data_IF_692174942552
#
_entry.id   IF_692174942552
#
_cell.length_a   1.000
_cell.length_b   1.000
_cell.length_c   1.000
_cell.angle_alpha   90.00
_cell.angle_beta   90.00
_cell.angle_gamma   90.00
#
_symmetry.space_group_name_H-M   'P 1'
#
loop_
_entity.id
_entity.type
_entity.pdbx_description
1 polymer ?
#
# COMPACT_ATOMS: atom_id res chain seq x y z
N UNK A 1 26.26 -14.06 -11.59
CA UNK A 1 26.05 -12.78 -10.34
C UNK A 1 25.25 -12.32 -10.22
N UNK A 2 24.05 -12.81 -9.41
CA UNK A 2 22.68 -12.06 -9.61
C UNK A 2 21.98 -12.58 -8.65
N UNK A 3 22.20 -14.03 -7.61
CA UNK A 3 21.37 -14.24 -6.77
C UNK A 3 21.23 -14.25 -5.50
N UNK A 4 22.12 -12.99 -4.80
CA UNK A 4 21.96 -12.18 -3.92
C UNK A 4 20.48 -11.41 -3.72
N UNK A 5 20.82 -10.41 -4.62
CA UNK A 5 19.84 -9.33 -4.37
C UNK A 5 18.36 -9.54 -4.63
N UNK A 6 18.09 -10.91 -5.01
CA UNK A 6 16.46 -11.11 -5.36
C UNK A 6 16.11 -11.49 -3.88
N UNK A 7 16.97 -12.05 -2.88
CA UNK A 7 16.58 -13.28 -1.55
C UNK A 7 16.26 -12.11 -0.75
N UNK A 8 17.28 -10.72 -0.50
CA UNK A 8 17.49 -10.02 0.57
C UNK A 8 15.41 -8.94 0.17
N UNK A 9 15.66 -8.90 -0.70
CA UNK A 9 14.26 -7.99 -1.47
C UNK A 9 13.01 -8.86 -0.95
N UNK A 10 13.04 -9.67 -0.84
CA UNK A 10 12.22 -10.97 -0.77
C UNK A 10 11.81 -11.05 0.70
N UNK A 11 12.68 -11.12 1.27
CA UNK A 11 12.55 -11.27 3.23
C UNK A 11 11.89 -9.83 3.34
N UNK A 12 12.24 -8.40 2.75
CA UNK A 12 12.19 -7.34 3.51
C UNK A 12 10.78 -7.03 3.00
N UNK A 13 10.01 -7.85 1.73
CA UNK A 13 8.82 -7.42 1.26
C UNK A 13 7.68 -8.22 2.23
N UNK A 14 7.81 -9.35 2.83
CA UNK A 14 7.27 -10.81 3.23
C UNK A 14 7.57 -10.32 4.77
N UNK A 15 8.36 -9.38 5.51
CA UNK A 15 8.38 -9.00 6.71
C UNK A 15 7.35 -7.98 6.77
N UNK A 16 7.03 -6.70 6.06
CA UNK A 16 6.11 -5.52 5.62
C UNK A 16 4.53 -6.42 5.59
N UNK A 17 4.75 -7.25 4.54
CA UNK A 17 3.17 -8.30 4.50
C UNK A 17 2.77 -8.86 5.70
N UNK A 18 3.96 -9.43 6.75
CA UNK A 18 3.65 -9.91 7.57
C UNK A 18 2.92 -8.50 8.67
N UNK A 19 3.54 -7.43 8.84
CA UNK A 19 2.96 -6.50 9.73
C UNK A 19 1.42 -5.97 8.58
N UNK A 20 1.29 -5.94 7.30
CA UNK A 20 0.04 -6.09 6.95
C UNK A 20 -0.74 -6.18 6.74
N UNK A 21 -0.73 -7.94 7.23
CA UNK A 21 -1.79 -8.97 7.80
C UNK A 21 -2.33 -8.60 9.07
N UNK A 22 -1.49 -8.38 9.72
CA UNK A 22 -1.56 -7.91 11.56
C UNK A 22 -2.53 -6.68 11.33
N UNK A 23 -2.65 -5.79 10.47
CA UNK A 23 -3.12 -4.31 10.38
C UNK A 23 -4.20 -5.12 9.53
N UNK A 24 -4.26 -5.57 8.50
CA UNK A 24 -5.60 -6.20 8.21
C UNK A 24 -6.82 -6.86 8.92
N UNK A 25 -5.99 -8.09 9.81
CA UNK A 25 -6.57 -8.36 11.20
C UNK A 25 -7.71 -7.47 11.86
N UNK A 26 -6.78 -6.80 12.34
CA UNK A 26 -7.39 -5.36 13.30
C UNK A 26 -8.55 -5.09 12.50
N UNK A 27 -8.62 -4.39 11.11
CA UNK A 27 -9.59 -3.86 10.49
C UNK A 27 -10.52 -5.14 10.74
N UNK A 28 -10.48 -6.18 10.26
CA UNK A 28 -11.67 -7.19 10.82
C UNK A 28 -12.28 -7.46 11.53
N UNK A 29 -11.82 -7.27 12.95
CA UNK A 29 -12.16 -7.04 14.27
C UNK A 29 -12.94 -5.82 14.43
N UNK A 30 -12.66 -4.98 13.58
CA UNK A 30 -13.21 -3.80 13.82
C UNK A 30 -14.51 -3.65 13.33
N UNK A 31 -14.87 -4.57 12.43
CA UNK A 31 -15.86 -4.39 11.14
C UNK A 31 -15.99 -4.25 9.77
N UNK A 32 -14.43 -3.42 9.75
CA UNK A 32 -14.29 -3.35 8.61
C UNK A 32 -13.33 -4.04 7.66
N UNK A 33 -13.56 -4.18 6.10
CA UNK A 33 -13.01 -5.10 5.37
C UNK A 33 -11.43 -5.57 5.29
N UNK A 34 -11.30 -6.25 5.59
CA UNK A 34 -9.53 -6.60 6.58
C UNK A 34 -8.44 -6.67 5.43
N UNK A 35 -8.65 -5.41 5.32
CA UNK A 35 -7.28 -4.90 4.36
C UNK A 35 -6.44 -4.04 5.48
N UNK A 36 -5.18 -4.12 5.09
CA UNK A 36 -3.81 -3.37 5.95
C UNK A 36 -2.98 -3.28 5.00
N UNK A 37 -1.70 -1.75 5.18
CA UNK A 37 -1.16 -1.90 4.29
C UNK A 37 0.24 -1.07 5.31
N UNK A 38 1.66 -0.96 4.61
CA UNK A 38 2.87 -0.59 5.01
C UNK A 38 3.06 0.29 3.85
N UNK A 39 3.83 1.13 4.38
CA UNK A 39 5.13 1.77 3.62
C UNK A 39 6.29 1.79 3.80
N UNK A 40 7.60 1.17 3.07
CA UNK A 40 8.34 0.84 3.34
C UNK A 40 9.45 1.86 2.90
N UNK A 41 10.31 3.08 3.32
CA UNK A 41 11.42 3.66 2.38
C UNK A 41 12.85 2.64 2.12
N UNK A 42 13.45 3.32 1.12
CA UNK A 42 14.23 2.93 0.51
C UNK A 42 15.39 2.38 1.66
N UNK A 43 15.60 2.66 2.54
CA UNK A 43 16.59 1.33 3.28
C UNK A 43 15.45 0.33 3.94
N UNK A 44 13.89 -0.08 3.55
CA UNK A 44 13.36 -0.61 3.74
C UNK A 44 12.31 -0.49 5.65
N UNK A 45 12.94 0.47 6.11
CA UNK A 45 12.22 1.45 7.18
C UNK A 45 10.74 1.35 7.02
N UNK A 46 9.86 1.15 7.82
CA UNK A 46 8.35 0.98 7.72
C UNK A 46 8.14 2.86 8.52
N UNK A 47 7.83 3.47 7.51
CA UNK A 47 7.16 4.62 7.67
C UNK A 47 5.57 5.41 7.69
N UNK A 48 5.03 4.61 7.24
CA UNK A 48 3.47 4.29 7.05
C UNK A 48 2.69 3.55 7.42
N UNK A 49 1.28 3.34 8.16
CA UNK A 49 1.05 2.49 8.30
C UNK A 49 -0.74 2.77 8.37
N UNK A 50 -1.28 1.63 7.90
CA UNK A 50 -2.57 2.00 7.61
C UNK A 50 -3.87 0.68 7.52
N UNK A 51 -5.17 0.83 8.09
CA UNK A 51 -5.51 -0.25 7.63
C UNK A 51 -7.29 0.32 7.17
N UNK A 52 -8.10 -0.32 6.93
CA UNK A 52 -9.00 -0.03 6.27
C UNK A 52 -9.96 0.82 7.11
N UNK A 53 -10.75 1.45 7.25
CA UNK A 53 -11.55 2.42 8.50
C UNK A 53 -12.86 3.38 7.79
N UNK A 54 -12.93 2.87 6.25
CA UNK A 54 -13.76 3.69 5.86
C UNK A 54 -15.74 3.20 6.29
N UNK A 55 -15.93 2.34 6.84
CA UNK A 55 -17.35 2.07 7.45
C UNK A 55 -17.07 3.30 8.90
N UNK A 56 -16.21 3.45 9.28
CA UNK A 56 -16.33 3.83 10.68
C UNK A 56 -15.89 5.53 10.89
N UNK A 57 -15.06 5.86 9.84
CA UNK A 57 -14.25 7.09 9.89
C UNK A 57 -14.22 7.76 8.51
N UNK A 58 -13.80 7.39 7.64
CA UNK A 58 -13.64 8.39 6.29
C UNK A 58 -14.15 7.75 5.26
N UNK A 59 -14.72 7.82 4.10
CA UNK A 59 -14.96 6.69 2.94
C UNK A 59 -13.87 6.87 2.00
N UNK A 60 -13.09 7.62 2.22
CA UNK A 60 -11.72 7.29 1.57
C UNK A 60 -10.60 6.72 2.63
N UNK A 61 -10.65 6.30 3.38
CA UNK A 61 -9.67 5.82 4.58
C UNK A 61 -9.38 4.34 4.32
N UNK A 62 -9.35 4.03 3.12
CA UNK A 62 -8.29 2.61 2.57
C UNK A 62 -7.41 2.32 3.24
N UNK A 63 -6.83 1.56 3.61
CA UNK A 63 -5.57 1.03 4.33
C UNK A 63 -4.00 1.52 3.66
N UNK A 64 -4.09 1.45 2.36
CA UNK A 64 -3.55 2.39 1.32
C UNK A 64 -2.90 4.13 1.62
N UNK A 65 -4.33 4.65 1.52
CA UNK A 65 -4.26 6.15 1.71
C UNK A 65 -3.72 6.59 3.10
N UNK A 66 -4.23 5.56 3.92
CA UNK A 66 -3.70 5.80 5.69
C UNK A 66 -2.15 5.68 5.58
N UNK A 67 -1.67 4.67 5.34
CA UNK A 67 -0.34 4.47 5.21
C UNK A 67 0.65 5.30 4.09
N UNK A 68 0.04 5.79 3.29
CA UNK A 68 0.55 6.86 2.63
C UNK A 68 0.87 8.37 3.22
N UNK A 69 -0.51 8.73 3.59
CA UNK A 69 -0.73 9.70 4.46
C UNK A 69 -0.02 9.91 5.62
N UNK A 70 0.75 8.42 6.57
CA UNK A 70 1.45 8.75 7.33
C UNK A 70 2.84 8.83 6.53
N UNK A 71 3.07 8.11 5.59
CA UNK A 71 4.70 7.70 5.17
C UNK A 71 5.10 9.42 5.00
N UNK A 72 4.17 10.55 4.42
CA UNK A 72 4.10 11.55 3.85
C UNK A 72 4.48 12.20 4.88
N UNK A 73 4.24 12.34 6.22
CA UNK A 73 3.98 13.38 7.46
C UNK A 73 5.52 13.32 7.97
N UNK A 74 5.59 11.52 8.54
CA UNK A 74 7.23 11.03 8.31
C UNK A 74 8.48 11.62 7.70
N UNK A 75 8.11 11.72 6.26
CA UNK A 75 9.17 12.09 5.18
C UNK A 75 9.26 13.43 5.36
N UNK A 76 8.03 14.62 5.68
CA UNK A 76 7.93 16.13 6.03
C UNK A 76 9.06 15.94 6.99
N UNK A 77 8.66 15.48 8.59
CA UNK A 77 9.21 15.64 9.22
C UNK A 77 10.60 15.67 9.14
N UNK A 78 11.30 14.15 8.92
CA UNK A 78 12.68 14.22 8.51
C UNK A 78 12.84 15.03 7.73
N UNK A 79 12.58 15.74 6.61
CA UNK A 79 12.92 16.77 5.73
C UNK A 79 13.16 17.98 6.44
N UNK A 80 12.56 18.47 7.12
CA UNK A 80 12.98 19.63 7.85
C UNK A 80 13.95 19.56 9.09
N UNK A 81 13.89 18.26 9.74
CA UNK A 81 15.07 18.25 10.11
C UNK A 81 16.27 17.87 10.02
N UNK A 82 16.45 17.75 8.44
CA UNK A 82 18.08 17.76 7.99
C UNK A 82 18.11 18.75 6.95
N UNK A 83 18.17 20.03 7.06
CA UNK A 83 18.40 21.09 6.29
C UNK A 83 17.73 21.34 4.67
N UNK A 84 16.65 20.38 4.72
CA UNK A 84 15.75 20.21 3.19
C UNK A 84 16.67 19.55 2.36
N UNK A 85 17.65 18.47 2.70
CA UNK A 85 18.36 17.54 1.72
C UNK A 85 17.23 16.66 1.78
N UNK A 86 16.60 16.27 0.58
CA UNK A 86 15.50 14.69 0.53
C UNK A 86 16.40 14.43 -1.10
N UNK A 87 16.20 13.19 -1.48
CA UNK A 87 16.98 12.67 -2.35
C UNK A 87 15.16 12.39 -3.18
N UNK A 88 15.56 13.28 -4.39
CA UNK A 88 14.27 13.27 -5.18
C UNK A 88 13.99 14.50 -5.34
N UNK A 89 14.38 15.48 -4.76
CA UNK A 89 14.19 16.47 -5.03
C UNK A 89 14.48 17.74 -5.98
N UNK A 90 13.77 18.34 -7.25
CA UNK A 90 14.92 19.79 -8.09
C UNK A 90 15.22 20.95 -6.66
N UNK A 91 16.15 21.18 -7.88
CA UNK A 91 17.00 22.29 -6.80
C UNK A 91 15.99 23.73 -6.12
N UNK A 92 14.97 23.51 -5.66
CA UNK A 92 14.78 24.61 -4.54
C UNK A 92 14.56 24.47 -3.44
N UNK A 93 15.18 23.57 -2.77
CA UNK A 93 15.38 23.84 -1.54
C UNK A 93 13.96 23.31 -0.54
N UNK A 94 12.96 23.40 -1.07
CA UNK A 94 11.94 22.82 -0.67
C UNK A 94 12.08 21.48 -0.71
N UNK A 95 11.55 20.96 0.03
CA UNK A 95 11.22 19.04 0.40
C UNK A 95 9.70 19.40 -0.37
N UNK A 96 9.39 18.29 -1.54
CA UNK A 96 8.29 18.37 -1.59
C UNK A 96 7.54 17.11 -0.82
N UNK A 97 6.29 17.59 -0.10
CA UNK A 97 5.52 17.11 0.69
C UNK A 97 4.66 15.94 0.53
N UNK A 98 4.82 15.71 -1.09
CA UNK A 98 3.61 14.80 -1.52
C UNK A 98 4.74 13.29 -2.64
N UNK A 99 6.07 13.64 -2.44
CA UNK A 99 6.56 12.73 -3.32
C UNK A 99 7.57 11.96 -2.02
N UNK A 100 6.84 10.48 -2.14
CA UNK A 100 7.56 9.60 -1.84
C UNK A 100 8.16 8.33 -2.66
N UNK A 101 9.17 8.87 -3.24
CA UNK A 101 10.20 8.26 -4.44
C UNK A 101 11.30 7.43 -3.70
N UNK A 102 11.59 6.17 -3.82
CA UNK A 102 12.69 5.33 -2.86
C UNK A 102 11.30 4.60 -2.35
N UNK A 103 10.37 4.75 -2.15
CA UNK A 103 9.40 4.09 -0.99
C UNK A 103 8.50 3.11 -1.66
N UNK A 104 8.02 2.10 -0.76
CA UNK A 104 7.37 0.77 -1.27
C UNK A 104 6.06 0.72 -0.68
N UNK A 105 5.08 0.55 -1.38
CA UNK A 105 4.27 0.50 -0.99
C UNK A 105 3.70 -1.41 -0.41
N UNK A 106 3.14 -1.98 0.65
CA UNK A 106 3.27 -3.24 0.47
C UNK A 106 1.73 -3.66 1.30
N UNK A 107 0.71 -3.96 0.71
CA UNK A 107 -0.88 -4.21 0.81
C UNK A 107 -1.52 -5.66 0.76
N UNK A 108 -2.47 -5.90 1.81
CA UNK A 108 -2.64 -7.35 1.86
C UNK A 108 -3.86 -7.72 0.36
N UNK A 109 -4.39 -6.43 -0.68
CA UNK A 109 -5.30 -6.69 -1.27
C UNK A 109 -4.62 -5.96 -2.70
N UNK A 110 -4.93 -6.18 -3.87
CA UNK A 110 -4.51 -5.22 -4.65
C UNK A 110 -5.65 -4.06 -5.06
N UNK A 111 -4.67 -3.08 -5.08
CA UNK A 111 -4.75 -1.44 -4.83
C UNK A 111 -6.57 -1.38 -6.00
N UNK A 112 -7.77 -0.71 -5.64
CA UNK A 112 -8.31 -0.03 -6.75
C UNK A 112 -8.15 0.74 -7.17
N UNK A 113 -8.37 1.87 -8.73
CA UNK A 113 -8.32 2.85 -9.05
C UNK A 113 -8.05 3.96 -7.93
N UNK A 114 -9.02 4.34 -6.77
CA UNK A 114 -8.19 5.30 -6.15
C UNK A 114 -6.79 5.33 -4.82
N UNK A 115 -6.46 4.20 -4.85
CA UNK A 115 -5.19 3.76 -4.08
C UNK A 115 -4.69 3.68 -5.28
N UNK A 116 -4.23 3.37 -6.83
CA UNK A 116 -3.32 2.70 -7.35
C UNK A 116 -3.20 4.40 -7.94
N UNK A 117 -3.87 4.99 -7.99
CA UNK A 117 -3.82 6.13 -8.47
C UNK A 117 -3.06 7.05 -7.74
N UNK A 118 -3.11 7.07 -6.07
CA UNK A 118 -2.95 7.81 -5.08
C UNK A 118 -0.79 7.16 -4.97
N UNK A 119 -0.27 5.74 -5.83
CA UNK A 119 0.59 5.59 -5.38
C UNK A 119 1.22 6.13 -6.95
N UNK A 120 0.67 6.32 -7.87
CA UNK A 120 1.16 7.10 -8.93
C UNK A 120 0.94 8.63 -8.83
N UNK A 121 0.31 9.09 -8.41
CA UNK A 121 0.45 10.78 -8.00
C UNK A 121 1.44 10.78 -6.74
N UNK A 122 1.85 9.73 -5.93
CA UNK A 122 2.94 10.40 -4.98
C UNK A 122 4.31 9.57 -5.38
N UNK A 123 4.33 9.53 -6.23
CA UNK A 123 5.59 9.07 -7.08
C UNK A 123 6.39 7.92 -6.46
N UNK A 124 5.67 6.91 -5.49
CA UNK A 124 6.35 5.28 -5.09
C UNK A 124 6.68 4.73 -5.81
N UNK A 125 7.97 4.13 -6.22
CA UNK A 125 8.70 3.54 -7.22
C UNK A 125 8.29 1.95 -6.47
N UNK A 126 7.77 1.44 -6.12
CA UNK A 126 7.08 0.07 -6.05
C UNK A 126 5.58 0.08 -5.33
N UNK A 127 4.83 -0.64 -5.94
CA UNK A 127 3.80 -1.62 -5.14
C UNK A 127 3.30 -3.07 -4.98
N UNK A 128 3.80 -3.92 -3.94
CA UNK A 128 3.55 -5.23 -4.09
C UNK A 128 2.29 -5.48 -2.73
N UNK A 129 1.42 -6.11 -3.63
CA UNK A 129 0.38 -6.89 -3.05
C UNK A 129 0.01 -7.97 -2.86
N UNK A 130 -0.93 -8.56 -1.67
CA UNK A 130 -0.49 -10.29 -1.72
C UNK A 130 -2.27 -10.72 -2.50
N UNK A 131 -3.37 -10.23 -2.14
CA UNK A 131 -4.74 -11.06 -2.73
C UNK A 131 -4.96 -10.27 -4.11
N UNK A 132 -5.40 -10.65 -5.23
CA UNK A 132 -6.05 -10.29 -6.55
C UNK A 132 -7.40 -9.46 -6.34
N UNK A 133 -7.53 -8.70 -6.47
CA UNK A 133 -9.23 -8.33 -6.85
C UNK A 133 -9.67 -8.35 -8.03
N UNK A 134 -10.62 -9.49 -8.43
CA UNK A 134 -11.53 -9.66 -9.58
C UNK A 134 -12.50 -8.67 -9.79
N UNK A 135 -12.60 -7.52 -8.85
CA UNK A 135 -13.67 -6.73 -9.08
C UNK A 135 -13.00 -5.24 -9.13
N UNK A 136 -12.57 -4.63 -8.69
CA UNK A 136 -11.80 -3.28 -8.68
C UNK A 136 -10.02 -3.03 -8.51
N UNK A 137 -9.41 -4.44 -9.03
CA UNK A 137 -8.68 -4.61 -8.91
C UNK A 137 -8.10 -3.55 -9.94
N UNK A 138 -6.60 -2.74 -9.70
CA UNK A 138 -5.81 -1.74 -10.67
C UNK A 138 -4.43 -1.86 -10.92
N UNK A 139 -4.18 -2.85 -10.58
CA UNK A 139 -2.89 -2.92 -10.63
C UNK A 139 -2.07 -4.56 -11.53
N UNK A 140 -3.71 -4.86 -12.56
CA UNK A 140 -3.22 -5.77 -13.45
C UNK A 140 -4.42 -6.93 -13.42
N UNK A 141 -5.32 -6.76 -13.04
CA UNK A 141 -6.60 -7.40 -12.37
C UNK A 141 -7.68 -7.00 -13.44
N UNK A 142 -8.28 -5.84 -13.28
CA UNK A 142 -9.63 -5.54 -14.18
C UNK A 142 -8.87 -4.07 -15.02
N UNK A 143 -8.39 -3.26 -13.97
CA UNK A 143 -7.71 -1.76 -14.97
C UNK A 143 -5.68 -2.25 -14.68
N UNK A 144 -4.88 -1.65 -15.42
CA UNK A 144 -3.88 -1.77 -15.36
C UNK A 144 -3.38 -0.02 -14.68
N UNK A 145 -3.99 0.59 -14.20
CA UNK A 145 -3.41 2.13 -14.10
C UNK A 145 -1.87 2.33 -13.75
N UNK A 146 -0.88 1.56 -13.01
CA UNK A 146 0.28 1.78 -13.03
C UNK A 146 1.59 1.59 -14.07
N UNK A 147 0.68 0.83 -15.30
CA UNK A 147 1.06 0.94 -16.39
C UNK A 147 0.38 1.34 -17.80
N UNK A 148 -0.48 2.52 -17.51
CA UNK A 148 -1.42 3.40 -18.39
C UNK A 148 0.14 3.96 -19.03
N UNK A 149 0.18 4.23 -20.50
CA UNK A 149 0.82 5.25 -21.14
C UNK A 149 0.71 6.77 -21.05
N UNK A 150 -0.21 7.06 -20.69
CA UNK A 150 -0.52 8.40 -20.16
C UNK A 150 -0.42 9.09 -18.34
N UNK A 151 -0.19 8.20 -17.76
CA UNK A 151 0.02 8.50 -16.72
C UNK A 151 2.02 8.40 -16.36
N UNK A 152 2.16 10.00 -15.69
CA UNK A 152 3.45 10.23 -15.77
C UNK A 152 4.62 9.69 -15.05
N UNK A 153 4.80 8.42 -14.27
CA UNK A 153 4.88 7.71 -13.40
C UNK A 153 4.55 6.18 -13.38
N UNK A 154 5.45 5.31 -13.39
CA UNK A 154 5.38 3.77 -13.57
C UNK A 154 5.85 2.99 -12.34
N UNK A 155 5.49 2.72 -11.51
CA UNK A 155 5.33 2.04 -10.46
C UNK A 155 5.62 0.84 -10.72
N UNK A 156 6.80 0.10 -10.43
CA UNK A 156 7.38 -1.26 -10.19
C UNK A 156 5.85 -1.85 -9.33
N UNK A 157 5.13 -3.30 -10.29
CA UNK A 157 4.05 -3.54 -9.55
C UNK A 157 4.78 -5.33 -9.78
N UNK A 158 4.91 -5.66 -8.45
CA UNK A 158 4.48 -6.56 -7.71
C UNK A 158 3.13 -7.99 -6.83
N UNK A 159 2.70 -8.48 -7.71
CA UNK A 159 1.23 -9.33 -7.03
C UNK A 159 1.50 -10.12 -6.76
N UNK A 160 0.78 -10.89 -5.60
CA UNK A 160 0.74 -12.66 -5.23
C UNK A 160 2.04 -12.66 -3.78
N UNK A 161 2.45 -11.65 -3.74
CA UNK A 161 3.17 -11.77 -1.94
C UNK A 161 2.07 -12.53 -0.97
N UNK A 162 2.26 -13.93 -0.70
CA UNK A 162 1.31 -14.65 0.35
C UNK A 162 0.06 -14.27 -0.25
N UNK A 163 -0.53 -14.11 -1.03
CA UNK A 163 -1.91 -14.01 -2.06
C UNK A 163 -2.82 -15.11 -1.21
N UNK A 164 -2.49 -16.45 -0.97
CA UNK A 164 -3.49 -17.03 0.07
C UNK A 164 -3.99 -16.56 1.03
N UNK A 165 -2.58 -16.00 2.34
CA UNK A 165 -3.18 -15.56 3.40
C UNK A 165 -4.34 -14.63 3.19
N UNK A 166 -3.75 -13.67 2.68
CA UNK A 166 -4.67 -12.33 2.36
C UNK A 166 -5.84 -12.88 1.72
N UNK A 167 -6.08 -13.57 1.09
CA UNK A 167 -7.40 -14.36 0.43
C UNK A 167 -8.39 -14.78 1.75
N UNK A 168 -7.53 -15.68 2.43
CA UNK A 168 -8.40 -16.36 3.73
C UNK A 168 -9.33 -15.27 4.42
N UNK A 169 -8.14 -14.16 5.34
CA UNK A 169 -8.77 -13.31 5.51
C UNK A 169 -10.40 -12.35 5.26
N UNK A 170 -9.91 -11.96 3.79
CA UNK A 170 -11.05 -11.53 2.96
C UNK A 170 -12.39 -12.71 2.86
N UNK A 171 -12.37 -13.75 2.96
CA UNK A 171 -13.16 -14.88 2.45
C UNK A 171 -13.89 -15.24 3.88
N UNK A 172 -13.12 -15.38 5.16
CA UNK A 172 -13.51 -15.58 6.52
C UNK A 172 -14.57 -14.33 6.58
N UNK A 173 -14.18 -12.73 6.71
CA UNK A 173 -14.90 -11.74 6.87
C UNK A 173 -16.13 -11.43 6.09
N UNK A 174 -16.36 -12.00 4.91
CA UNK A 174 -17.64 -11.78 3.99
C UNK A 174 -18.27 -13.30 4.36
N UNK A 175 -17.38 -14.47 5.15
CA UNK A 175 -18.69 -15.18 4.89
C UNK A 175 -19.51 -14.83 6.07
N UNK A 176 -18.47 -14.64 7.29
CA UNK A 176 -19.11 -13.89 8.67
C UNK A 176 -20.48 -13.15 8.62
N UNK A 177 -20.09 -11.98 7.76
CA UNK A 177 -20.69 -11.21 6.98
C UNK A 177 -22.13 -11.75 6.47
N UNK A 178 -22.30 -12.70 5.32
CA UNK A 178 -23.61 -13.14 4.73
C UNK A 178 -24.49 -14.07 5.96
N UNK A 179 -23.48 -14.65 7.20
CA UNK A 179 -24.59 -15.65 8.23
C UNK A 179 -25.29 -14.30 8.98
N UNK A 180 -24.94 -13.16 8.95
CA UNK A 180 -25.25 -12.16 9.74
C UNK A 180 -26.68 -11.45 9.29
N UNK A 181 -26.84 -11.68 7.87
CA UNK A 181 -27.93 -10.71 6.89
C UNK A 181 -27.36 -9.95 6.55
N UNK A 182 -26.31 -9.37 6.57
CA UNK A 182 -25.68 -8.09 5.76
C UNK A 182 -25.55 -8.04 4.82
N UNK A 183 -25.84 -6.71 4.13
CA UNK A 183 -26.37 -6.58 2.82
C UNK A 183 -24.73 -7.11 2.12
N UNK A 184 -24.96 -7.49 0.63
CA UNK A 184 -23.73 -7.83 -0.15
C UNK A 184 -23.31 -6.45 -0.48
N UNK A 185 -21.36 -6.55 -0.43
CA UNK A 185 -20.89 -5.12 -0.86
C UNK A 185 -20.61 -5.43 -1.57
#
# INVERSE_FOLDING_TARGET
VGLRGASVGFMRYDKGMTEALALAGQAGRAGEVPVGAVVLDASGVCIGRGRNRRETDDPLAHAEIEAIRQASRVVRVRSVGNGGAVAGGAATGRASLWNLAGCTLIVTLEPCPMCAGAVVQTHMDRVVFGAWDEKLGACGSVWDIPRDPHIGHHPEVVGGLRAEECSVLLSEFFRGRRSEGGPAL
#
